data_IF_182788331087
#
_entry.id   IF_182788331087
#
_cell.length_a   1.000
_cell.length_b   1.000
_cell.length_c   1.000
_cell.angle_alpha   90.00
_cell.angle_beta   90.00
_cell.angle_gamma   90.00
#
_symmetry.space_group_name_H-M   'P 1'
#
loop_
_entity.id
_entity.type
_entity.pdbx_description
1 polymer ?
#
# COMPACT_ATOMS: atom_id res chain seq x y z
N UNK A 1 32.32 21.15 -6.53
CA UNK A 1 31.74 20.90 -6.28
C UNK A 1 30.47 21.61 -7.23
N UNK A 2 29.40 21.01 -7.63
CA UNK A 2 28.11 21.65 -8.55
C UNK A 2 26.84 22.34 -7.36
N UNK A 3 26.32 23.44 -7.94
CA UNK A 3 25.24 24.14 -6.94
C UNK A 3 24.05 23.70 -7.62
N UNK A 4 22.98 23.36 -6.95
CA UNK A 4 21.92 23.29 -7.68
C UNK A 4 20.45 24.28 -7.19
N UNK A 5 19.28 24.88 -7.40
CA UNK A 5 18.20 25.81 -6.77
C UNK A 5 17.97 24.43 -6.03
N UNK A 6 17.67 23.25 -6.13
CA UNK A 6 17.34 22.07 -5.74
C UNK A 6 17.43 20.56 -5.65
N UNK A 7 18.00 19.85 -4.70
CA UNK A 7 18.73 18.40 -4.73
C UNK A 7 17.25 17.31 -3.98
N UNK A 8 16.57 16.46 -4.90
CA UNK A 8 15.53 15.49 -4.82
C UNK A 8 16.28 14.20 -4.73
N UNK A 9 16.19 13.73 -3.81
CA UNK A 9 17.20 12.54 -2.86
C UNK A 9 16.29 11.28 -3.28
N UNK A 10 15.65 10.35 -4.40
CA UNK A 10 15.26 9.21 -4.57
C UNK A 10 14.22 10.04 -5.77
N UNK A 11 14.19 8.84 -6.41
CA UNK A 11 13.09 9.09 -7.98
C UNK A 11 11.51 8.12 -7.35
N UNK A 12 11.20 8.29 -6.65
CA UNK A 12 9.19 8.06 -5.92
C UNK A 12 8.60 8.62 -6.74
N UNK A 13 7.60 8.39 -6.27
CA UNK A 13 6.08 9.10 -6.87
C UNK A 13 5.78 10.74 -6.01
N UNK A 14 6.35 10.94 -5.26
CA UNK A 14 6.45 12.36 -4.62
C UNK A 14 7.96 12.86 -5.45
N UNK A 15 9.03 12.29 -5.61
CA UNK A 15 10.65 12.78 -5.95
C UNK A 15 9.94 13.34 -7.14
N UNK A 16 10.40 12.29 -8.64
CA UNK A 16 9.50 12.56 -10.09
C UNK A 16 9.06 13.91 -10.24
N UNK A 17 7.76 13.95 -9.94
CA UNK A 17 7.14 14.97 -10.39
C UNK A 17 7.34 16.46 -9.30
N UNK A 18 8.17 16.32 -8.00
CA UNK A 18 8.59 17.46 -7.76
C UNK A 18 9.88 17.92 -8.31
N UNK A 19 10.79 17.25 -8.82
CA UNK A 19 12.06 17.02 -9.19
C UNK A 19 11.55 17.68 -11.19
N UNK A 20 10.86 17.23 -11.68
CA UNK A 20 10.12 17.96 -12.92
C UNK A 20 9.03 19.23 -12.75
N UNK A 21 8.46 18.96 -11.72
CA UNK A 21 7.70 20.85 -11.93
C UNK A 21 9.09 21.45 -11.31
N UNK A 22 9.72 21.13 -10.60
CA UNK A 22 10.90 22.54 -9.93
C UNK A 22 11.55 22.91 -11.63
N UNK A 23 11.82 21.89 -12.33
CA UNK A 23 12.89 22.27 -13.20
C UNK A 23 11.92 23.13 -14.37
N UNK A 24 10.84 22.26 -14.70
CA UNK A 24 9.77 23.37 -15.71
C UNK A 24 9.45 25.04 -15.14
N UNK A 25 10.02 24.77 -13.34
CA UNK A 25 9.96 26.02 -13.34
C UNK A 25 11.28 27.31 -13.66
N UNK A 26 11.76 26.46 -14.68
CA UNK A 26 13.57 26.76 -14.83
C UNK A 26 14.53 26.92 -13.62
N UNK A 27 14.04 26.12 -12.69
CA UNK A 27 15.22 25.78 -11.24
C UNK A 27 15.84 24.71 -12.16
N UNK A 28 17.22 24.90 -11.94
CA UNK A 28 18.47 23.88 -11.85
C UNK A 28 17.82 22.64 -10.53
N UNK A 29 17.76 21.61 -11.33
CA UNK A 29 17.44 20.41 -10.55
C UNK A 29 18.43 19.16 -10.13
N UNK A 30 19.00 18.77 -9.42
CA UNK A 30 19.75 17.53 -9.20
C UNK A 30 18.27 16.66 -8.73
N UNK A 31 18.54 15.12 -9.49
CA UNK A 31 17.72 14.67 -8.86
C UNK A 31 18.59 13.18 -8.59
N UNK A 32 18.73 12.53 -7.44
CA UNK A 32 19.42 11.73 -7.26
C UNK A 32 19.06 10.42 -6.57
N UNK A 33 19.03 8.97 -8.04
CA UNK A 33 18.24 7.44 -7.54
C UNK A 33 19.98 6.62 -7.43
N UNK A 34 19.48 5.93 -6.27
CA UNK A 34 20.38 4.70 -6.14
C UNK A 34 20.33 3.14 -7.31
N UNK A 35 18.65 3.09 -7.16
CA UNK A 35 18.08 2.28 -7.98
C UNK A 35 17.60 2.45 -9.54
N UNK A 36 16.61 1.79 -10.20
CA UNK A 36 15.33 1.76 -11.14
C UNK A 36 14.97 3.23 -10.32
N UNK A 37 14.49 4.43 -11.48
CA UNK A 37 13.51 5.38 -11.49
C UNK A 37 11.99 4.85 -11.14
N UNK A 38 11.32 5.51 -10.27
CA UNK A 38 10.20 5.29 -10.56
C UNK A 38 9.70 4.81 -8.94
N UNK A 39 10.71 4.47 -8.18
CA UNK A 39 10.70 4.61 -6.94
C UNK A 39 9.87 2.69 -6.65
N UNK A 40 9.01 2.18 -5.26
CA UNK A 40 8.69 1.01 -5.17
C UNK A 40 7.48 1.08 -5.51
N UNK A 41 6.41 1.85 -5.85
CA UNK A 41 5.29 1.81 -6.87
C UNK A 41 5.34 1.05 -7.89
N UNK A 42 6.24 1.44 -8.88
CA UNK A 42 6.91 0.82 -10.20
C UNK A 42 7.85 -0.48 -9.78
N UNK A 43 8.51 -0.63 -9.26
CA UNK A 43 9.86 -1.15 -8.94
C UNK A 43 9.26 -2.55 -8.62
N UNK A 44 8.53 -2.22 -7.09
CA UNK A 44 8.37 -3.81 -6.27
C UNK A 44 7.04 -3.89 -5.89
N UNK A 45 5.97 -2.33 -5.73
CA UNK A 45 4.50 -1.89 -5.36
C UNK A 45 3.74 -2.37 -6.23
N UNK A 46 2.87 -1.28 -6.37
CA UNK A 46 1.89 -1.52 -6.71
C UNK A 46 1.89 -2.05 -8.43
N UNK A 47 2.56 -0.94 -9.25
CA UNK A 47 2.39 -1.86 -10.92
C UNK A 47 2.51 -3.36 -10.94
N UNK A 48 4.06 -3.84 -10.31
CA UNK A 48 4.09 -5.23 -10.26
C UNK A 48 2.99 -6.12 -9.75
N UNK A 49 2.73 -5.90 -8.52
CA UNK A 49 1.70 -6.63 -7.62
C UNK A 49 0.11 -6.47 -8.29
N UNK A 50 -0.01 -5.48 -8.45
CA UNK A 50 -1.76 -5.61 -9.03
C UNK A 50 -1.48 -6.05 -10.63
N UNK A 51 -0.42 -6.07 -11.52
CA UNK A 51 -0.33 -6.80 -12.69
C UNK A 51 -0.33 -8.43 -11.92
N UNK A 52 0.02 -8.70 -11.38
CA UNK A 52 -0.38 -10.22 -11.27
C UNK A 52 -1.34 -10.88 -10.36
N UNK A 53 -1.64 -9.84 -9.48
CA UNK A 53 -3.21 -9.83 -9.39
C UNK A 53 -4.23 -10.07 -10.28
N UNK A 54 -3.99 -9.18 -11.85
CA UNK A 54 -5.01 -9.41 -12.66
C UNK A 54 -4.94 -10.83 -13.31
N UNK A 55 -3.41 -11.38 -13.09
CA UNK A 55 -3.28 -12.64 -13.83
C UNK A 55 -4.14 -13.65 -12.97
N UNK A 56 -3.71 -13.81 -11.53
CA UNK A 56 -4.39 -14.34 -10.33
C UNK A 56 -5.83 -14.41 -10.44
N UNK A 57 -6.53 -13.20 -11.12
CA UNK A 57 -8.10 -12.88 -11.26
C UNK A 57 -8.77 -13.69 -12.26
N UNK A 58 -7.48 -13.83 -13.38
CA UNK A 58 -8.28 -14.34 -14.68
C UNK A 58 -8.23 -16.21 -14.18
N UNK A 59 -6.79 -16.43 -13.52
CA UNK A 59 -6.86 -18.23 -13.11
C UNK A 59 -8.20 -18.69 -11.93
N UNK A 60 -8.61 -17.51 -11.17
CA UNK A 60 -9.59 -17.57 -10.40
C UNK A 60 -11.03 -17.87 -11.26
N UNK A 61 -11.32 -16.80 -12.22
CA UNK A 61 -12.32 -17.23 -12.90
C UNK A 61 -12.50 -18.14 -13.96
N UNK A 62 -11.48 -18.59 -13.79
CA UNK A 62 -11.45 -19.93 -14.99
C UNK A 62 -10.99 -21.39 -14.22
N UNK A 63 -11.24 -21.14 -13.13
CA UNK A 63 -12.15 -22.19 -11.69
C UNK A 63 -13.53 -21.93 -11.59
N UNK A 64 -13.65 -20.78 -11.48
CA UNK A 64 -15.29 -20.94 -11.66
C UNK A 64 -16.24 -21.06 -12.59
N UNK A 65 -15.65 -20.46 -13.79
CA UNK A 65 -16.60 -20.67 -14.98
C UNK A 65 -17.56 -21.77 -14.87
N UNK A 66 -17.52 -22.55 -14.34
CA UNK A 66 -18.47 -23.84 -14.30
C UNK A 66 -19.91 -22.94 -13.47
N UNK A 67 -19.56 -22.48 -12.74
CA UNK A 67 -20.90 -21.80 -11.86
C UNK A 67 -21.67 -20.93 -13.20
N UNK A 68 -21.04 -20.46 -14.07
CA UNK A 68 -21.68 -19.83 -15.09
C UNK A 68 -21.89 -20.73 -16.64
N UNK A 69 -21.92 -21.79 -16.15
CA UNK A 69 -22.28 -22.98 -17.63
C UNK A 69 -21.24 -22.94 -18.42
N UNK A 70 -20.34 -22.28 -18.11
CA UNK A 70 -18.82 -22.49 -18.89
C UNK A 70 -17.92 -23.75 -18.46
N UNK A 71 -17.79 -24.97 -19.16
CA UNK A 71 -16.84 -25.69 -18.78
C UNK A 71 -15.61 -25.86 -18.99
N UNK A 72 -14.44 -25.52 -19.17
CA UNK A 72 -13.17 -25.31 -19.40
C UNK A 72 -12.22 -26.46 -19.05
N UNK A 73 -10.84 -26.86 -20.05
CA UNK A 73 -10.05 -28.26 -19.37
C UNK A 73 -9.89 -27.85 -18.47
N UNK A 74 -8.88 -28.85 -17.86
CA UNK A 74 -7.18 -28.47 -16.88
C UNK A 74 -6.75 -27.11 -16.85
N UNK A 75 -7.17 -25.94 -15.83
CA UNK A 75 -6.20 -25.25 -16.52
C UNK A 75 -4.98 -25.14 -15.95
N UNK A 76 -3.73 -24.72 -16.32
CA UNK A 76 -2.44 -24.82 -16.09
C UNK A 76 -1.77 -23.32 -16.05
N UNK A 77 -1.08 -23.04 -15.00
CA UNK A 77 -0.27 -21.91 -14.91
C UNK A 77 0.83 -21.79 -15.20
N UNK A 78 1.46 -20.94 -15.92
CA UNK A 78 2.76 -20.55 -16.32
C UNK A 78 3.40 -19.33 -15.48
N UNK A 79 3.89 -19.89 -14.50
CA UNK A 79 4.04 -18.32 -13.63
C UNK A 79 5.00 -17.62 -13.91
N UNK A 80 6.67 -18.67 -14.82
CA UNK A 80 7.58 -17.73 -15.90
C UNK A 80 6.97 -16.80 -16.97
N UNK A 81 5.64 -17.29 -17.86
CA UNK A 81 4.80 -16.52 -18.20
C UNK A 81 4.10 -15.49 -17.86
N UNK A 82 3.77 -15.49 -16.37
CA UNK A 82 3.10 -14.32 -15.64
C UNK A 82 3.98 -13.35 -14.91
N UNK A 83 5.45 -13.86 -14.41
CA UNK A 83 6.54 -12.69 -14.64
C UNK A 83 7.15 -12.14 -15.97
N UNK A 84 6.88 -12.94 -17.20
CA UNK A 84 7.30 -11.96 -18.05
C UNK A 84 6.34 -10.66 -18.58
N UNK A 85 4.82 -11.33 -18.21
CA UNK A 85 3.86 -10.19 -18.42
C UNK A 85 3.91 -8.80 -17.52
N UNK A 86 4.30 -8.97 -16.18
CA UNK A 86 4.87 -8.53 -15.14
C UNK A 86 5.96 -7.50 -15.55
N UNK A 87 7.18 -7.92 -16.23
CA UNK A 87 8.20 -7.37 -16.33
C UNK A 87 8.16 -6.10 -17.27
N UNK A 88 7.21 -6.73 -18.28
CA UNK A 88 6.85 -5.88 -19.64
C UNK A 88 6.34 -4.74 -18.97
N UNK A 89 5.11 -5.04 -18.31
CA UNK A 89 4.15 -3.79 -17.81
C UNK A 89 5.24 -2.81 -16.95
N UNK A 90 6.19 -3.32 -15.92
CA UNK A 90 6.91 -2.21 -15.13
C UNK A 90 7.90 -1.69 -15.85
N UNK A 91 8.61 -2.35 -17.30
CA UNK A 91 9.78 -1.70 -17.74
C UNK A 91 8.83 -0.46 -18.53
N UNK A 92 7.54 -0.88 -19.26
CA UNK A 92 7.02 0.37 -19.97
C UNK A 92 6.96 1.66 -18.75
N UNK A 93 6.74 1.33 -17.84
CA UNK A 93 6.76 2.26 -16.96
C UNK A 93 7.50 2.83 -16.24
N UNK A 94 8.69 2.46 -16.36
CA UNK A 94 9.68 2.73 -15.66
C UNK A 94 10.42 3.66 -17.20
N UNK A 95 9.93 2.88 -18.40
CA UNK A 95 10.52 4.17 -19.34
C UNK A 95 10.18 5.71 -19.67
N UNK A 96 8.21 5.72 -18.87
CA UNK A 96 7.80 6.54 -18.94
C UNK A 96 8.37 7.26 -18.10
N UNK A 97 8.74 7.00 -17.08
CA UNK A 97 9.70 7.62 -15.97
C UNK A 97 10.70 8.20 -16.43
N UNK A 98 11.97 7.65 -16.89
CA UNK A 98 12.86 7.95 -17.37
C UNK A 98 12.76 9.65 -18.72
N UNK A 99 11.48 8.82 -19.84
CA UNK A 99 11.48 10.10 -20.54
C UNK A 99 10.49 11.06 -19.92
N UNK A 100 10.14 11.20 -19.30
CA UNK A 100 10.18 12.23 -18.58
C UNK A 100 11.23 13.30 -17.79
N UNK A 101 12.18 12.43 -17.01
CA UNK A 101 13.33 12.70 -16.73
C UNK A 101 13.85 13.70 -17.72
N UNK A 102 14.56 12.95 -18.56
CA UNK A 102 15.21 12.99 -19.64
C UNK A 102 14.73 14.39 -20.39
N UNK A 103 13.11 14.33 -20.76
CA UNK A 103 12.97 16.08 -21.49
C UNK A 103 12.71 16.58 -20.50
N UNK A 104 13.00 16.36 -19.87
CA UNK A 104 12.81 18.03 -18.53
C UNK A 104 14.74 19.05 -18.62
N UNK A 105 14.82 19.90 -19.05
CA UNK A 105 16.04 20.50 -19.76
C UNK A 105 16.94 21.11 -18.65
N UNK A 106 15.98 21.35 -17.44
CA UNK A 106 17.11 21.86 -16.25
C UNK A 106 17.24 20.71 -14.97
N UNK A 107 16.75 19.15 -15.58
CA UNK A 107 16.92 18.22 -14.48
C UNK A 107 18.28 17.83 -14.78
N UNK A 108 18.46 17.31 -13.92
CA UNK A 108 19.66 16.27 -13.69
C UNK A 108 19.72 15.19 -13.22
N UNK A 109 19.78 13.96 -13.96
CA UNK A 109 19.67 12.58 -12.80
C UNK A 109 20.70 12.01 -12.26
N UNK A 110 20.99 12.48 -11.18
CA UNK A 110 22.70 11.54 -10.86
C UNK A 110 22.29 9.97 -10.19
N UNK A 111 23.11 8.52 -10.66
CA UNK A 111 22.84 7.79 -10.67
C UNK A 111 23.55 7.01 -9.78
N UNK A 112 23.13 6.75 -8.35
CA UNK A 112 23.62 6.73 -6.92
C UNK A 112 23.26 7.04 -5.41
N UNK A 113 23.93 6.13 -4.93
CA UNK A 113 23.16 6.77 -3.55
C UNK A 113 24.30 8.47 -3.47
N UNK A 114 22.87 8.82 -2.47
CA UNK A 114 23.05 10.42 -2.27
C UNK A 114 23.01 9.92 -0.15
N UNK A 115 23.65 10.78 -0.02
CA UNK A 115 24.11 11.25 1.32
C UNK A 115 24.76 12.02 1.61
N UNK A 116 24.05 12.94 2.85
CA UNK A 116 24.68 14.13 3.56
C UNK A 116 26.49 14.11 3.82
N UNK A 117 27.20 15.24 3.29
CA UNK A 117 28.14 15.53 3.95
C UNK A 117 28.13 16.77 4.95
N UNK A 118 27.10 17.37 4.82
CA UNK A 118 27.13 19.05 5.32
C UNK A 118 25.92 19.47 5.31
N UNK A 119 25.45 20.34 6.26
CA UNK A 119 24.10 21.16 6.42
C UNK A 119 23.42 20.94 5.14
N UNK A 120 23.71 21.69 3.87
CA UNK A 120 23.33 21.97 2.68
C UNK A 120 23.74 21.08 1.34
N UNK A 121 25.19 19.92 1.92
CA UNK A 121 25.87 19.30 0.48
C UNK A 121 25.60 17.87 0.78
N UNK A 122 25.59 17.14 -0.51
CA UNK A 122 25.13 15.96 -0.53
C UNK A 122 26.30 15.54 -1.74
N UNK A 123 26.64 14.42 -0.66
CA UNK A 123 28.05 13.82 -1.93
C UNK A 123 27.12 12.27 -2.77
N UNK A 124 27.23 11.76 -3.94
CA UNK A 124 27.15 11.19 -4.78
C UNK A 124 28.30 10.76 -5.24
N UNK A 125 28.02 9.24 -5.71
CA UNK A 125 29.43 8.83 -6.58
C UNK A 125 30.93 9.37 -6.30
N UNK A 126 31.03 10.41 -5.20
CA UNK A 126 32.24 10.94 -5.19
C UNK A 126 32.07 12.20 -5.47
N UNK A 127 31.33 12.96 -6.28
CA UNK A 127 30.97 13.92 -6.30
C UNK A 127 30.30 14.63 -5.67
N UNK A 128 29.97 16.00 -5.01
CA UNK A 128 29.61 17.16 -4.24
C UNK A 128 29.03 17.92 -5.30
N UNK A 129 27.77 17.72 -4.63
CA UNK A 129 26.22 18.58 -4.92
C UNK A 129 25.62 19.72 -3.81
N UNK A 130 25.40 20.38 -4.03
CA UNK A 130 24.99 21.68 -3.18
C UNK A 130 23.77 22.73 -3.64
N UNK A 131 22.78 22.91 -2.35
CA UNK A 131 21.62 23.08 -2.91
C UNK A 131 21.31 24.03 -1.44
N UNK A 132 20.71 25.26 -0.97
CA UNK A 132 19.38 25.66 -0.04
C UNK A 132 18.48 24.89 0.44
N UNK A 133 18.07 24.24 -1.01
CA UNK A 133 16.57 23.43 -1.25
C UNK A 133 16.79 21.89 -1.06
N UNK A 134 16.53 21.37 -0.14
CA UNK A 134 16.96 19.97 -0.40
C UNK A 134 15.41 18.45 -0.15
N UNK A 135 15.04 17.83 -0.68
CA UNK A 135 14.07 17.30 -0.35
C UNK A 135 14.36 15.66 -0.45
N UNK A 136 14.34 15.02 0.72
CA UNK A 136 14.30 13.51 1.10
C UNK A 136 12.90 12.77 0.61
N UNK A 137 13.01 12.07 0.00
CA UNK A 137 12.16 10.97 -0.76
C UNK A 137 12.74 9.71 -1.08
N UNK A 138 13.62 8.98 -0.01
CA UNK A 138 13.95 7.80 -0.12
C UNK A 138 13.42 6.81 0.10
N UNK A 139 12.21 6.52 0.84
CA UNK A 139 10.70 5.44 1.06
C UNK A 139 11.41 4.75 2.31
N UNK A 140 11.14 3.28 1.89
CA UNK A 140 11.24 2.04 2.74
C UNK A 140 11.70 1.02 2.48
N UNK A 141 11.77 0.08 2.77
CA UNK A 141 12.67 -1.53 2.99
C UNK A 141 11.57 -2.03 3.66
N UNK A 142 11.70 -3.03 3.03
CA UNK A 142 11.12 -4.92 4.24
C UNK A 142 11.89 -4.46 5.62
N UNK A 143 10.81 -4.88 6.26
CA UNK A 143 11.20 -4.99 7.44
C UNK A 143 11.72 -6.42 7.42
N UNK A 144 13.27 -7.06 8.32
CA UNK A 144 13.51 -8.21 7.99
C UNK A 144 13.66 -8.45 10.09
N UNK A 145 13.07 -9.31 10.39
CA UNK A 145 12.99 -9.61 12.10
C UNK A 145 14.36 -11.03 12.03
N UNK A 146 15.00 -10.86 13.07
CA UNK A 146 15.86 -11.98 13.04
C UNK A 146 14.88 -13.62 13.97
N UNK A 147 14.93 -13.91 13.25
CA UNK A 147 14.42 -15.01 13.77
C UNK A 147 15.34 -16.44 13.75
N UNK A 148 15.14 -16.91 14.29
CA UNK A 148 16.25 -18.20 14.38
C UNK A 148 16.43 -18.68 13.41
N UNK A 149 17.33 -19.63 12.74
CA UNK A 149 17.71 -20.55 11.24
C UNK A 149 17.23 -19.80 10.16
N UNK A 150 17.19 -18.08 10.29
CA UNK A 150 16.12 -17.67 8.88
C UNK A 150 17.54 -17.43 8.54
N UNK A 151 18.24 -17.20 8.72
CA UNK A 151 19.89 -17.39 7.57
C UNK A 151 20.24 -18.25 6.73
N UNK A 152 19.74 -19.27 7.12
CA UNK A 152 19.84 -20.75 6.47
C UNK A 152 18.78 -21.09 5.32
N UNK A 153 17.75 -20.01 5.10
CA UNK A 153 16.85 -19.99 3.74
C UNK A 153 16.55 -18.91 2.78
N UNK A 154 15.90 -18.59 2.05
CA UNK A 154 16.28 -17.79 1.10
C UNK A 154 14.89 -17.13 1.61
N UNK A 155 14.80 -15.59 1.70
CA UNK A 155 13.64 -14.80 2.51
C UNK A 155 13.43 -13.95 1.42
N UNK A 156 12.45 -13.93 0.99
CA UNK A 156 11.10 -13.46 -0.21
C UNK A 156 10.62 -12.37 0.67
N UNK A 157 10.57 -11.11 -0.45
CA UNK A 157 10.07 -9.74 0.42
C UNK A 157 9.17 -9.22 -0.78
N UNK A 158 8.23 -8.24 -0.99
CA UNK A 158 8.04 -7.60 -1.97
C UNK A 158 8.79 -7.45 -2.86
N UNK A 159 10.08 -7.15 -2.60
CA UNK A 159 11.27 -7.26 -3.69
C UNK A 159 11.43 -8.46 -4.92
N UNK A 160 11.38 -9.29 -4.19
CA UNK A 160 11.93 -10.34 -5.10
C UNK A 160 10.74 -11.48 -4.80
N UNK A 161 10.05 -11.67 -4.08
CA UNK A 161 8.31 -12.89 -4.52
C UNK A 161 8.22 -12.93 -5.92
N UNK A 162 8.22 -11.58 -6.43
CA UNK A 162 7.41 -11.57 -7.72
C UNK A 162 8.25 -11.76 -9.27
N UNK A 163 9.06 -12.41 -8.49
CA UNK A 163 10.56 -12.61 -9.41
C UNK A 163 11.05 -14.23 -9.83
N UNK A 164 9.92 -15.25 -9.01
CA UNK A 164 9.57 -16.19 -8.57
C UNK A 164 8.94 -16.79 -9.77
N UNK A 165 9.80 -17.54 -10.53
CA UNK A 165 9.35 -18.51 -12.01
C UNK A 165 8.74 -19.55 -11.92
N UNK A 166 9.07 -20.33 -10.43
CA UNK A 166 8.08 -21.49 -10.37
C UNK A 166 7.23 -21.33 -8.94
N UNK A 167 6.07 -21.89 -9.84
CA UNK A 167 5.30 -21.75 -8.21
C UNK A 167 5.35 -22.17 -7.02
N UNK A 168 5.56 -21.44 -5.71
CA UNK A 168 5.47 -22.50 -4.66
C UNK A 168 4.66 -23.51 -4.44
N UNK A 169 5.17 -24.50 -3.59
CA UNK A 169 4.69 -25.11 -3.30
C UNK A 169 3.49 -24.97 -2.59
N UNK A 170 4.06 -24.66 -1.44
CA UNK A 170 3.31 -24.02 -0.01
C UNK A 170 4.21 -22.72 0.31
N UNK A 171 3.95 -21.23 0.30
CA UNK A 171 4.01 -20.13 0.42
C UNK A 171 3.39 -20.12 1.96
N UNK A 172 4.34 -20.20 2.73
CA UNK A 172 3.89 -19.08 4.70
C UNK A 172 4.60 -17.65 4.53
N UNK A 173 3.29 -16.76 4.58
CA UNK A 173 3.46 -15.19 4.54
C UNK A 173 3.72 -15.12 6.02
N UNK A 174 4.23 -14.70 6.68
CA UNK A 174 4.84 -13.92 7.69
C UNK A 174 3.47 -12.54 7.83
N UNK A 175 2.68 -12.30 8.65
CA UNK A 175 2.26 -11.17 8.26
C UNK A 175 0.53 -10.89 7.65
N UNK A 176 -0.33 -10.79 8.70
CA UNK A 176 -1.84 -10.91 8.18
C UNK A 176 -2.33 -9.46 7.73
N UNK A 177 -1.59 -8.41 7.16
CA UNK A 177 -1.91 -7.38 6.41
C UNK A 177 -1.95 -7.46 5.44
N UNK A 178 -1.92 -6.42 4.40
CA UNK A 178 -2.12 -5.77 3.01
C UNK A 178 -0.91 -6.82 2.44
N UNK A 179 -0.07 -6.81 2.33
CA UNK A 179 1.11 -7.36 1.52
C UNK A 179 0.65 -8.88 1.78
N UNK A 180 0.74 -9.31 2.76
CA UNK A 180 0.75 -11.03 3.24
C UNK A 180 -0.51 -11.38 2.97
N UNK A 181 -1.30 -10.78 2.73
CA UNK A 181 -2.81 -11.24 2.09
C UNK A 181 -2.92 -10.76 0.42
N UNK A 182 -2.59 -9.80 0.05
CA UNK A 182 -2.52 -9.95 -1.63
C UNK A 182 -1.95 -10.88 -2.04
N UNK A 183 -0.16 -10.76 -1.38
CA UNK A 183 0.63 -11.99 -2.13
C UNK A 183 -0.04 -13.33 -1.98
N UNK A 184 -0.55 -13.61 -0.29
CA UNK A 184 -1.23 -14.78 -0.19
C UNK A 184 -2.44 -14.86 -1.09
N UNK A 185 -3.52 -14.41 -1.18
CA UNK A 185 -4.54 -14.89 -2.22
C UNK A 185 -4.04 -14.80 -3.80
N UNK A 186 -3.69 -14.17 -4.24
CA UNK A 186 -2.73 -13.79 -5.33
C UNK A 186 -2.14 -15.41 -5.52
N UNK A 187 -0.71 -15.86 -4.54
CA UNK A 187 -0.10 -17.18 -5.19
C UNK A 187 -1.09 -18.49 -4.66
N UNK A 188 -2.12 -18.19 -3.84
CA UNK A 188 -3.11 -19.49 -3.68
C UNK A 188 -4.70 -19.56 -5.10
N UNK A 189 -4.40 -18.73 -5.82
CA UNK A 189 -5.03 -18.45 -7.50
C UNK A 189 -4.59 -18.85 -8.57
N UNK A 190 -3.00 -18.63 -8.16
CA UNK A 190 -1.80 -19.15 -9.04
C UNK A 190 -1.89 -20.47 -8.87
N UNK A 191 -2.27 -21.23 -7.78
CA UNK A 191 -2.04 -22.74 -7.36
C UNK A 191 -1.28 -22.97 -6.76
N UNK A 192 -0.86 -22.40 -5.55
CA UNK A 192 -0.23 -22.84 -4.22
C UNK A 192 -0.68 -22.94 -2.72
N UNK A 193 -0.40 -23.95 -2.11
CA UNK A 193 -0.83 -23.75 -1.00
C UNK A 193 -0.39 -22.58 -0.37
N UNK A 194 -1.42 -21.77 0.64
CA UNK A 194 -0.45 -20.65 1.31
C UNK A 194 -1.05 -20.72 2.89
N UNK A 195 -0.45 -20.29 3.85
CA UNK A 195 -0.53 -20.52 4.88
C UNK A 195 -0.37 -18.79 5.63
N UNK A 196 -1.05 -17.68 6.05
CA UNK A 196 -0.54 -16.53 6.69
C UNK A 196 -0.56 -16.69 8.15
N UNK A 197 0.36 -15.84 8.42
CA UNK A 197 0.82 -16.20 10.02
C UNK A 197 0.67 -14.93 10.51
N UNK A 198 -0.04 -14.57 11.59
CA UNK A 198 -0.22 -13.35 12.25
C UNK A 198 -0.31 -13.29 13.55
N UNK A 199 0.29 -11.99 14.22
CA UNK A 199 0.21 -12.45 15.98
C UNK A 199 -1.11 -11.43 16.31
N UNK A 200 -1.62 -10.93 15.79
CA UNK A 200 -3.11 -10.35 16.24
C UNK A 200 -3.84 -11.02 15.72
N UNK A 201 -5.10 -10.95 16.95
CA UNK A 201 -6.34 -11.80 16.43
C UNK A 201 -6.90 -12.00 15.60
N UNK A 202 -6.85 -10.82 14.67
CA UNK A 202 -7.84 -10.85 13.38
C UNK A 202 -6.66 -10.40 12.34
N UNK A 203 -7.10 -10.62 11.10
CA UNK A 203 -6.34 -10.03 10.20
C UNK A 203 -6.43 -8.09 9.93
N UNK A 204 -5.87 -7.70 9.30
CA UNK A 204 -6.17 -6.43 9.34
C UNK A 204 -6.39 -6.08 10.13
N UNK A 205 -6.01 -6.06 11.33
CA UNK A 205 -5.99 -5.23 12.91
C UNK A 205 -6.24 -3.79 12.92
N UNK A 206 -6.32 -3.02 11.96
CA UNK A 206 -6.46 -1.69 11.72
C UNK A 206 -8.19 -1.31 11.74
N UNK A 207 -8.58 -2.14 10.38
CA UNK A 207 -10.19 -2.48 10.60
C UNK A 207 -11.00 -2.76 11.59
N UNK A 208 -12.30 -2.19 11.37
CA UNK A 208 -13.62 -2.53 12.19
C UNK A 208 -13.21 -4.52 12.20
N UNK A 209 -13.62 -4.62 13.59
CA UNK A 209 -13.88 -6.41 13.73
C UNK A 209 -14.61 -7.30 12.31
N UNK A 210 -15.97 -6.93 12.48
CA UNK A 210 -16.91 -7.35 11.27
C UNK A 210 -16.39 -7.10 9.81
N UNK A 211 -15.41 -6.18 9.19
CA UNK A 211 -14.60 -6.32 8.47
C UNK A 211 -13.34 -6.97 8.18
N UNK A 212 -12.95 -7.30 9.50
CA UNK A 212 -11.68 -8.56 9.02
C UNK A 212 -12.68 -9.69 9.08
N UNK A 213 -13.08 -9.83 9.79
CA UNK A 213 -13.69 -11.16 9.77
C UNK A 213 -14.55 -11.57 8.40
N UNK A 214 -15.47 -10.64 7.78
CA UNK A 214 -15.57 -10.91 6.50
C UNK A 214 -14.92 -11.11 5.85
N UNK A 215 -13.69 -10.52 5.65
CA UNK A 215 -12.32 -10.85 4.77
C UNK A 215 -11.54 -12.04 5.18
N UNK A 216 -11.69 -12.58 6.07
CA UNK A 216 -11.23 -13.69 6.87
C UNK A 216 -11.73 -14.90 6.06
N UNK A 217 -13.25 -14.84 6.71
CA UNK A 217 -14.10 -15.70 6.00
C UNK A 217 -14.18 -16.30 3.80
N UNK A 218 -14.00 -14.71 3.69
CA UNK A 218 -13.56 -15.02 1.95
C UNK A 218 -12.27 -15.87 1.53
N UNK A 219 -10.97 -15.24 2.34
CA UNK A 219 -10.03 -15.77 2.02
C UNK A 219 -9.97 -17.51 2.34
N UNK A 220 -10.32 -18.01 4.02
CA UNK A 220 -10.65 -19.22 3.95
C UNK A 220 -11.51 -19.88 2.70
N UNK A 221 -12.39 -19.38 2.72
CA UNK A 221 -13.33 -20.24 1.28
C UNK A 221 -12.56 -20.86 0.03
N UNK A 222 -11.60 -19.73 -0.50
CA UNK A 222 -10.71 -19.79 -1.46
C UNK A 222 -9.95 -20.73 -1.05
N UNK A 223 -9.85 -21.07 0.21
CA UNK A 223 -8.75 -22.35 1.06
C UNK A 223 -6.99 -22.03 1.52
N UNK A 224 -7.19 -20.59 2.18
CA UNK A 224 -6.02 -19.86 2.85
C UNK A 224 -5.96 -20.62 3.85
N UNK A 225 -5.03 -21.05 4.68
CA UNK A 225 -5.01 -21.20 6.25
C UNK A 225 -4.41 -19.62 6.98
N UNK A 226 -5.27 -19.65 7.72
CA UNK A 226 -4.98 -18.05 8.91
C UNK A 226 -4.59 -18.99 9.99
N UNK A 227 -3.43 -18.57 10.11
CA UNK A 227 -2.99 -18.96 11.73
C UNK A 227 -3.12 -17.33 12.72
N UNK A 228 -3.95 -16.94 13.25
CA UNK A 228 -4.33 -16.17 14.18
C UNK A 228 -3.27 -16.00 15.47
N UNK A 229 -3.26 -15.02 16.15
CA UNK A 229 -2.10 -14.91 17.56
C UNK A 229 -1.04 -16.12 17.91
N UNK A 230 -0.76 -16.11 16.56
CA UNK A 230 0.55 -16.92 16.24
C UNK A 230 1.83 -15.85 16.09
N UNK A 231 3.02 -16.22 16.33
CA UNK A 231 4.20 -16.14 15.56
C UNK A 231 5.20 -16.98 15.19
N UNK A 232 6.12 -16.55 14.58
CA UNK A 232 7.23 -17.80 13.91
C UNK A 232 8.36 -17.04 15.09
N UNK A 233 8.30 -18.69 15.74
CA UNK A 233 9.38 -18.74 16.69
C UNK A 233 10.75 -19.28 16.29
N UNK A 234 10.66 -19.84 15.17
CA UNK A 234 11.93 -20.84 14.73
C UNK A 234 11.67 -20.74 13.22
N UNK A 235 12.75 -20.94 12.03
CA UNK A 235 12.96 -21.78 11.12
C UNK A 235 13.61 -22.90 10.80
N UNK A 236 13.38 -23.76 9.98
CA UNK A 236 14.70 -24.65 9.41
C UNK A 236 14.19 -25.24 8.26
N UNK A 237 15.45 -24.99 7.94
CA UNK A 237 15.91 -25.65 6.16
C UNK A 237 15.78 -26.75 6.42
N UNK A 238 15.10 -27.89 5.27
CA UNK A 238 14.67 -29.09 5.05
C UNK A 238 14.85 -29.47 3.77
N UNK A 239 15.14 -30.74 3.47
CA UNK A 239 15.36 -31.37 1.87
C UNK A 239 14.28 -31.13 1.14
N UNK A 240 13.16 -31.06 1.16
CA UNK A 240 11.99 -30.48 0.52
C UNK A 240 11.24 -28.87 1.07
N UNK A 241 12.22 -28.23 1.40
CA UNK A 241 12.02 -26.33 1.80
C UNK A 241 12.07 -26.58 3.50
N UNK A 242 11.39 -25.57 4.03
CA UNK A 242 11.35 -25.75 5.16
C UNK A 242 10.60 -25.49 6.49
N UNK A 243 10.79 -25.73 7.30
CA UNK A 243 9.83 -25.52 8.53
C UNK A 243 9.23 -24.32 9.33
N UNK A 244 8.49 -24.18 9.66
CA UNK A 244 8.52 -23.09 10.70
C UNK A 244 7.86 -23.17 11.88
N UNK A 245 8.27 -23.02 12.56
CA UNK A 245 7.62 -23.16 14.23
C UNK A 245 7.37 -22.01 14.92
N UNK A 246 5.63 -22.41 15.34
CA UNK A 246 4.44 -21.17 15.50
C UNK A 246 4.32 -21.60 17.13
N UNK A 247 4.72 -20.00 17.52
CA UNK A 247 4.34 -20.16 19.12
C UNK A 247 2.74 -19.14 18.81
N UNK A 248 2.05 -19.75 19.63
CA UNK A 248 0.60 -19.09 19.85
C UNK A 248 0.58 -18.57 21.34
N UNK A 249 -0.10 -17.52 21.21
CA UNK A 249 -0.53 -16.68 22.41
C UNK A 249 -0.59 -17.46 23.91
N UNK A 250 -1.04 -18.94 23.85
CA UNK A 250 -2.05 -19.78 24.86
C UNK A 250 -0.42 -21.03 25.05
N UNK A 251 0.72 -20.44 24.58
CA UNK A 251 2.06 -20.92 25.03
C UNK A 251 2.17 -22.32 24.10
N UNK A 252 0.77 -22.66 23.14
CA UNK A 252 1.36 -23.82 22.06
C UNK A 252 2.17 -23.47 21.59
N UNK A 253 2.68 -24.87 20.55
CA UNK A 253 3.31 -25.34 19.13
C UNK A 253 2.53 -25.69 18.42
N UNK A 254 3.15 -25.09 16.98
CA UNK A 254 2.19 -25.59 16.28
C UNK A 254 3.75 -25.84 14.72
N UNK A 255 3.87 -27.15 13.68
CA UNK A 255 4.86 -26.56 13.01
C UNK A 255 4.20 -26.81 11.55
N UNK A 256 4.68 -25.64 10.60
CA UNK A 256 4.46 -25.70 9.20
C UNK A 256 4.92 -25.77 8.55
N UNK A 257 4.91 -27.15 7.42
CA UNK A 257 5.85 -27.33 7.04
C UNK A 257 5.51 -26.38 5.46
N UNK A 258 7.02 -25.86 4.70
CA UNK A 258 6.58 -25.07 3.62
C UNK A 258 7.82 -25.10 2.42
N UNK A 259 7.52 -24.30 1.36
CA UNK A 259 8.25 -24.31 0.33
C UNK A 259 9.32 -22.85 0.77
N UNK A 260 8.44 -22.10 0.34
CA UNK A 260 8.75 -20.93 0.47
C UNK A 260 8.36 -20.22 1.75
N UNK A 261 9.20 -19.36 1.96
CA UNK A 261 8.75 -17.71 2.93
C UNK A 261 8.69 -16.56 2.94
N UNK A 262 7.24 -15.59 2.96
CA UNK A 262 7.41 -14.57 2.37
C UNK A 262 7.54 -13.82 3.72
N UNK A 263 7.90 -12.50 4.22
CA UNK A 263 8.04 -11.58 4.96
C UNK A 263 7.42 -10.22 4.68
N UNK A 264 6.12 -10.13 5.32
CA UNK A 264 5.49 -9.16 5.08
C UNK A 264 4.82 -8.36 6.43
N UNK A 265 5.88 -8.09 7.25
CA UNK A 265 5.76 -7.90 8.41
C UNK A 265 5.95 -6.01 8.49
N UNK A 266 5.63 -5.61 8.23
CA UNK A 266 5.74 -4.07 7.50
C UNK A 266 7.75 -3.36 7.20
N UNK A 267 7.49 -2.06 7.37
CA UNK A 267 8.52 -1.38 6.71
C UNK A 267 9.66 -0.74 7.64
N UNK A 268 10.74 -0.47 7.19
CA UNK A 268 11.29 0.55 8.01
C UNK A 268 11.88 0.86 6.59
N UNK A 269 12.46 2.39 7.60
CA UNK A 269 12.87 3.86 6.57
C UNK A 269 14.01 3.30 5.99
N UNK A 270 14.78 4.44 5.15
CA UNK A 270 15.58 4.53 4.20
C UNK A 270 16.39 5.46 4.74
N UNK A 271 16.43 6.23 5.92
CA UNK A 271 17.20 7.20 6.41
C UNK A 271 18.61 6.68 7.21
N UNK A 272 18.82 5.73 7.44
CA UNK A 272 19.98 4.78 8.11
C UNK A 272 21.16 5.18 7.50
N UNK A 273 21.44 5.05 6.38
CA UNK A 273 22.80 5.51 5.41
C UNK A 273 22.73 6.71 4.32
N UNK A 274 21.45 7.99 5.05
CA UNK A 274 21.62 9.23 4.53
C UNK A 274 22.93 9.82 5.18
N UNK A 275 23.24 10.04 5.97
CA UNK A 275 24.59 11.40 7.15
C UNK A 275 23.61 12.11 7.33
N UNK A 276 21.99 12.04 7.87
CA UNK A 276 21.20 12.55 8.98
C UNK A 276 22.22 13.71 10.06
N UNK A 277 22.88 12.66 10.63
CA UNK A 277 23.75 13.32 12.28
C UNK A 277 24.13 14.74 11.34
N UNK A 278 24.96 14.52 9.89
CA UNK A 278 25.59 16.02 9.15
C UNK A 278 25.08 17.65 9.16
N UNK A 279 23.70 16.92 8.91
CA UNK A 279 22.64 18.51 8.89
C UNK A 279 22.04 18.55 10.07
N UNK A 280 22.30 17.84 11.00
CA UNK A 280 21.16 17.52 12.28
C UNK A 280 19.94 17.64 12.27
N UNK A 281 19.49 16.43 11.06
CA UNK A 281 17.98 15.65 10.56
C UNK A 281 17.51 15.35 12.09
N UNK A 282 16.69 15.51 12.71
CA UNK A 282 15.74 14.62 13.79
C UNK A 282 15.48 12.98 13.10
N UNK A 283 15.20 12.17 13.41
CA UNK A 283 14.45 11.16 13.47
C UNK A 283 13.93 10.65 14.43
N UNK A 284 12.31 10.23 14.42
CA UNK A 284 11.94 9.52 15.55
C UNK A 284 12.93 7.92 15.92
N UNK A 285 12.12 6.94 17.09
CA UNK A 285 12.91 5.87 17.76
C UNK A 285 12.82 4.61 16.67
N UNK A 286 12.05 5.09 15.29
CA UNK A 286 11.80 4.11 14.65
C UNK A 286 12.89 4.47 12.95
N UNK A 287 13.26 5.16 13.40
CA UNK A 287 14.38 6.25 11.97
C UNK A 287 13.39 6.75 11.19
N UNK A 288 12.23 7.23 11.43
CA UNK A 288 11.64 8.00 10.44
C UNK A 288 11.73 9.59 10.94
N UNK A 289 11.76 10.09 9.83
CA UNK A 289 12.53 11.95 8.94
C UNK A 289 11.06 12.13 10.50
N UNK A 290 11.01 13.27 10.91
CA UNK A 290 10.26 14.05 11.89
C UNK A 290 10.17 15.38 10.97
N UNK A 291 8.75 16.10 10.64
CA UNK A 291 8.59 17.04 10.25
C UNK A 291 7.51 17.45 10.90
N UNK A 292 7.33 18.59 10.49
CA UNK A 292 6.03 19.45 10.84
C UNK A 292 4.83 19.25 10.03
N UNK A 293 3.32 20.37 10.21
CA UNK A 293 2.86 19.84 8.96
C UNK A 293 2.73 20.52 7.45
N UNK A 294 3.40 21.12 7.13
CA UNK A 294 4.67 21.45 5.86
C UNK A 294 5.04 20.58 5.47
N UNK A 295 5.67 19.66 6.10
CA UNK A 295 6.53 18.79 5.51
C UNK A 295 7.91 19.48 5.75
N UNK A 296 8.22 20.38 6.19
CA UNK A 296 9.68 21.00 7.00
C UNK A 296 10.10 20.26 7.82
N UNK A 297 11.54 19.96 7.71
CA UNK A 297 12.37 18.93 8.88
C UNK A 297 12.68 20.09 9.76
N UNK A 298 13.44 19.64 10.88
CA UNK A 298 14.26 20.61 12.03
C UNK A 298 14.90 21.61 11.58
N UNK A 299 15.78 21.25 10.23
CA UNK A 299 16.59 22.13 9.49
C UNK A 299 15.99 22.91 8.68
N UNK A 300 16.23 24.24 8.51
CA UNK A 300 15.40 24.87 7.69
C UNK A 300 16.33 24.67 5.68
N UNK A 301 15.10 24.95 5.03
CA UNK A 301 15.42 24.52 3.50
C UNK A 301 15.96 22.77 3.68
N UNK A 302 15.32 21.91 4.47
CA UNK A 302 15.17 20.46 4.44
C UNK A 302 14.03 19.77 4.23
N UNK A 303 13.31 19.57 3.65
CA UNK A 303 11.63 18.80 3.54
C UNK A 303 12.07 17.27 3.01
N UNK A 304 10.70 16.92 4.09
CA UNK A 304 10.90 15.29 3.73
C UNK A 304 9.34 15.13 3.13
N UNK A 305 9.32 13.98 2.04
CA UNK A 305 8.32 13.40 1.58
C UNK A 305 8.08 11.62 1.58
N UNK A 306 6.80 11.12 1.17
CA UNK A 306 6.55 9.80 1.46
C UNK A 306 7.14 9.24 2.37
N UNK A 307 7.50 7.68 2.59
CA UNK A 307 7.09 7.02 3.16
C UNK A 307 8.57 6.48 4.20
N UNK A 308 9.44 7.63 3.99
CA UNK A 308 9.99 7.48 5.02
C UNK A 308 9.81 8.81 6.35
N UNK A 309 9.11 9.90 5.82
CA UNK A 309 8.57 10.67 6.90
C UNK A 309 7.41 9.52 8.07
N UNK A 310 7.21 8.81 7.99
CA UNK A 310 6.01 7.56 8.65
C UNK A 310 4.57 8.14 7.85
N UNK A 311 4.02 7.74 9.29
CA UNK A 311 2.45 7.65 8.66
C UNK A 311 2.07 6.58 7.58
N UNK A 312 0.93 7.00 6.95
CA UNK A 312 0.28 6.13 5.70
C UNK A 312 1.48 6.25 4.82
N UNK A 313 1.34 4.70 4.57
CA UNK A 313 2.81 4.35 3.04
C UNK A 313 1.93 4.07 2.15
N UNK A 314 1.27 5.02 1.12
CA UNK A 314 0.69 5.07 0.01
C UNK A 314 1.11 6.07 -1.65
N UNK A 315 1.06 5.58 -2.17
CA UNK A 315 1.80 6.39 -3.18
C UNK A 315 1.07 7.05 -3.43
N UNK A 316 -0.23 7.69 -3.49
CA UNK A 316 -0.95 8.85 -3.31
C UNK A 316 -0.80 9.64 -2.27
N UNK A 317 -0.44 9.27 -1.18
CA UNK A 317 0.22 10.04 -0.13
C UNK A 317 1.36 10.48 -0.07
N UNK A 318 2.20 9.93 -1.06
CA UNK A 318 3.73 10.68 -1.25
C UNK A 318 3.34 11.55 -2.36
N UNK A 319 2.35 11.68 -3.34
CA UNK A 319 1.54 12.38 -4.28
C UNK A 319 1.41 13.88 -3.84
N UNK A 320 0.53 13.33 -2.66
CA UNK A 320 -0.24 14.67 -2.40
C UNK A 320 1.23 15.41 -1.47
N UNK A 321 1.96 14.87 -0.78
CA UNK A 321 2.96 15.57 0.17
C UNK A 321 3.73 16.39 -1.22
N UNK A 322 3.99 15.70 -1.96
CA UNK A 322 4.98 16.74 -3.41
C UNK A 322 3.86 17.65 -3.92
N UNK A 323 2.60 17.90 -3.80
CA UNK A 323 2.01 19.16 -3.98
C UNK A 323 1.75 19.82 -2.76
N UNK A 324 1.64 19.66 -1.61
CA UNK A 324 2.16 20.14 -0.15
C UNK A 324 3.43 20.84 -0.38
N UNK A 325 4.64 20.45 -0.49
CA UNK A 325 5.50 20.86 -0.75
C UNK A 325 5.75 22.04 -1.91
N UNK A 326 5.08 21.37 -2.87
CA UNK A 326 5.24 22.46 -4.35
C UNK A 326 4.86 23.44 -3.82
N UNK A 327 3.23 23.69 -3.67
CA UNK A 327 2.60 24.64 -3.29
C UNK A 327 3.25 26.05 -2.53
N UNK A 328 3.69 25.12 -1.24
CA UNK A 328 4.32 26.09 -0.29
C UNK A 328 5.28 26.85 -0.90
N UNK A 329 6.52 25.81 -1.45
CA UNK A 329 7.67 26.76 -1.62
C UNK A 329 8.15 27.20 -2.82
N UNK A 330 6.88 26.78 -3.61
CA UNK A 330 6.84 27.73 -5.70
C UNK A 330 5.99 28.36 -5.44
N UNK A 331 4.40 28.57 -5.14
CA UNK A 331 3.66 29.12 -5.25
C UNK A 331 3.20 30.04 -3.75
N UNK A 332 3.94 30.11 -2.44
CA UNK A 332 4.00 30.29 -1.52
C UNK A 332 2.59 30.33 -0.93
N UNK A 333 1.84 29.36 -1.14
CA UNK A 333 0.64 29.03 -0.32
C UNK A 333 1.26 28.57 1.28
N UNK A 334 0.19 27.93 2.03
CA UNK A 334 0.25 27.51 3.55
C UNK A 334 -0.30 26.03 3.51
N UNK A 335 0.19 25.22 2.97
CA UNK A 335 -0.82 24.12 3.00
C UNK A 335 0.06 23.50 4.01
N UNK A 336 -0.93 22.05 4.30
CA UNK A 336 -0.45 21.05 5.51
C UNK A 336 -1.26 19.83 5.13
N UNK A 337 -0.74 18.93 5.79
CA UNK A 337 -0.87 17.60 5.83
C UNK A 337 -1.85 17.24 6.86
N UNK A 338 -2.04 18.16 7.48
CA UNK A 338 -2.97 18.24 9.35
C UNK A 338 -4.50 17.96 8.41
N UNK A 339 -5.00 17.09 9.37
CA UNK A 339 -6.87 16.72 8.75
C UNK A 339 -6.84 15.88 7.37
N UNK A 340 -5.87 15.82 6.46
CA UNK A 340 -5.83 15.33 5.00
C UNK A 340 -6.88 13.91 5.20
N UNK A 341 -7.78 13.76 4.40
CA UNK A 341 -8.85 12.04 4.67
C UNK A 341 -7.69 11.73 3.46
N UNK A 342 -6.86 10.54 4.34
CA UNK A 342 -5.72 9.20 3.61
C UNK A 342 -7.30 7.42 3.19
N UNK A 343 -7.73 8.38 1.81
CA UNK A 343 -8.10 6.51 1.20
C UNK A 343 -7.18 5.78 0.89
N UNK A 344 -7.60 4.38 1.18
CA UNK A 344 -6.29 3.21 0.27
C UNK A 344 -7.75 1.95 0.22
N UNK A 345 -6.93 1.41 -0.84
CA UNK A 345 -7.51 0.01 -0.76
C UNK A 345 -6.21 -1.12 -0.88
N UNK A 346 -7.08 -2.71 -0.84
CA UNK A 346 -6.33 -3.39 -0.61
C UNK A 346 -6.95 -4.47 -1.63
N UNK A 347 -5.79 -4.96 -2.47
CA UNK A 347 -6.58 -5.60 -3.89
C UNK A 347 -6.67 -7.08 -3.72
N UNK A 348 -7.73 -7.59 -2.52
CA UNK A 348 -8.32 -8.92 -2.16
C UNK A 348 -9.08 -9.12 -3.27
N UNK A 349 -9.80 -9.94 -3.32
CA UNK A 349 -11.32 -10.09 -3.75
C UNK A 349 -11.71 -10.96 -2.42
N UNK A 350 -12.97 -10.43 -1.91
CA UNK A 350 -13.02 -9.29 -2.36
C UNK A 350 -12.39 -8.19 -1.83
N UNK A 351 -12.24 -6.58 -2.76
CA UNK A 351 -11.49 -5.83 -2.17
C UNK A 351 -12.15 -4.78 -1.17
N UNK A 352 -10.85 -4.75 -0.94
CA UNK A 352 -11.43 -3.20 0.68
C UNK A 352 -11.07 -2.31 0.10
N UNK A 353 -12.21 -1.06 -0.43
CA UNK A 353 -12.00 -0.29 -0.14
C UNK A 353 -11.94 0.92 1.13
N UNK A 354 -11.29 1.91 1.69
CA UNK A 354 -11.31 2.46 2.95
C UNK A 354 -11.20 3.94 2.89
N UNK A 355 -11.84 5.34 3.52
CA UNK A 355 -11.57 6.17 3.94
C UNK A 355 -12.18 6.83 5.10
N UNK A 356 -11.50 7.92 5.72
CA UNK A 356 -11.59 8.20 7.33
C UNK A 356 -11.53 7.55 8.28
N UNK A 357 -12.22 7.49 9.37
CA UNK A 357 -12.27 6.81 10.44
C UNK A 357 -12.92 5.37 10.46
N UNK A 358 -12.17 4.59 11.22
CA UNK A 358 -12.99 3.58 11.62
C UNK A 358 -14.20 3.87 12.57
N UNK A 359 -15.39 3.00 13.30
CA UNK A 359 -16.25 3.59 14.35
C UNK A 359 -15.41 3.61 15.60
N UNK A 360 -14.58 2.71 15.65
CA UNK A 360 -13.47 2.42 16.63
C UNK A 360 -13.02 3.47 17.09
N UNK A 361 -12.00 4.27 16.20
CA UNK A 361 -11.45 5.67 16.04
C UNK A 361 -12.57 6.47 16.19
N UNK A 362 -13.27 6.66 15.43
CA UNK A 362 -14.19 7.96 15.65
C UNK A 362 -14.89 7.50 17.53
N UNK A 363 -15.55 6.36 17.73
CA UNK A 363 -15.81 6.13 19.26
C UNK A 363 -14.58 6.55 20.21
N UNK A 364 -13.28 6.90 19.76
CA UNK A 364 -12.30 7.09 20.56
C UNK A 364 -12.06 8.61 20.80
N UNK A 365 -12.81 8.97 19.58
CA UNK A 365 -12.68 10.45 19.38
C UNK A 365 -13.50 11.33 19.97
N UNK A 366 -14.39 10.25 20.69
CA UNK A 366 -15.66 10.92 21.30
C UNK A 366 -17.31 11.62 20.19
N UNK A 367 -17.02 11.07 18.80
CA UNK A 367 -18.27 11.17 18.33
C UNK A 367 -19.74 11.14 18.41
N UNK A 368 -20.32 11.54 18.55
CA UNK A 368 -21.69 10.84 18.66
C UNK A 368 -21.65 10.17 17.36
N UNK A 369 -22.25 8.87 16.92
CA UNK A 369 -22.39 8.26 15.80
C UNK A 369 -23.82 7.75 15.03
N UNK A 370 -24.19 8.00 13.82
CA UNK A 370 -24.96 6.72 13.36
C UNK A 370 -23.83 5.85 12.40
N UNK A 371 -24.16 4.61 12.23
CA UNK A 371 -23.31 4.07 11.71
C UNK A 371 -24.97 3.29 10.64
N UNK A 372 -24.00 2.97 9.16
CA UNK A 372 -25.18 1.98 8.32
C UNK A 372 -24.28 0.91 7.92
N UNK A 373 -24.68 0.18 7.74
CA UNK A 373 -24.07 -1.09 7.24
C UNK A 373 -25.10 -1.89 6.47
N UNK A 374 -24.33 -2.72 5.06
CA UNK A 374 -24.95 -3.80 4.31
C UNK A 374 -24.14 -4.81 4.00
N UNK A 375 -24.55 -5.55 3.15
CA UNK A 375 -23.71 -7.21 2.75
C UNK A 375 -23.98 -6.46 1.68
N UNK A 376 -22.75 -7.05 0.45
CA UNK A 376 -22.66 -7.34 -0.72
C UNK A 376 -23.78 -8.11 -1.77
N UNK A 377 -23.94 -8.83 -0.94
CA UNK A 377 -24.99 -10.21 -1.31
C UNK A 377 -26.76 -9.13 -1.52
N UNK A 378 -26.79 -7.96 -0.88
CA UNK A 378 -28.16 -7.29 -1.47
C UNK A 378 -27.76 -6.38 -2.49
N UNK A 379 -26.72 -6.16 -3.41
CA UNK A 379 -26.23 -5.41 -4.34
C UNK A 379 -26.50 -6.45 -5.97
N UNK A 380 -27.34 -6.13 -6.35
CA UNK A 380 -27.98 -7.03 -8.00
C UNK A 380 -26.92 -6.58 -8.46
N UNK A 381 -26.23 -6.43 -8.73
CA UNK A 381 -25.02 -6.55 -9.82
C UNK A 381 -23.94 -7.70 -9.24
N UNK A 382 -23.42 -6.92 -7.91
CA UNK A 382 -22.71 -8.30 -7.20
C UNK A 382 -23.08 -9.92 -7.49
N UNK A 383 -24.51 -9.71 -6.85
CA UNK A 383 -25.30 -11.33 -7.06
C UNK A 383 -25.35 -11.72 -8.60
N UNK A 384 -25.30 -10.68 -10.06
CA UNK A 384 -25.21 -10.85 -11.39
C UNK A 384 -24.11 -11.40 -11.65
N UNK A 385 -23.04 -10.79 -11.20
CA UNK A 385 -21.47 -11.39 -10.91
C UNK A 385 -21.17 -12.34 -10.28
N UNK A 386 -21.51 -13.43 -9.42
CA UNK A 386 -21.16 -13.81 -8.50
C UNK A 386 -20.06 -13.29 -7.98
N UNK A 387 -20.21 -12.29 -7.34
CA UNK A 387 -19.62 -11.46 -6.16
C UNK A 387 -19.77 -10.75 -5.19
N UNK A 388 -21.01 -11.69 -4.51
CA UNK A 388 -21.46 -11.02 -3.38
C UNK A 388 -20.88 -11.52 -1.65
N UNK A 389 -19.73 -11.31 -1.94
CA UNK A 389 -18.75 -11.48 -0.72
C UNK A 389 -18.78 -10.29 0.06
N UNK A 390 -18.24 -9.81 0.97
CA UNK A 390 -18.28 -9.08 1.84
C UNK A 390 -19.33 -7.70 2.24
N UNK A 391 -19.19 -6.58 2.73
CA UNK A 391 -20.35 -5.63 3.57
C UNK A 391 -19.13 -3.98 3.07
N UNK A 392 -20.34 -3.41 3.17
CA UNK A 392 -20.48 -2.16 3.06
C UNK A 392 -20.57 -1.74 4.43
N UNK A 393 -19.85 -0.44 5.00
CA UNK A 393 -19.94 0.35 6.26
C UNK A 393 -19.53 1.86 5.89
N UNK A 394 -20.30 2.30 6.58
CA UNK A 394 -20.50 4.14 6.88
C UNK A 394 -20.54 4.64 8.10
N UNK A 395 -19.42 5.38 8.77
CA UNK A 395 -19.46 5.63 9.59
C UNK A 395 -20.23 7.61 10.09
N UNK A 396 -21.13 7.92 10.56
CA UNK A 396 -21.99 9.30 10.24
C UNK A 396 -21.55 10.06 11.67
N UNK A 397 -21.24 11.28 11.82
CA UNK A 397 -21.66 11.95 12.81
C UNK A 397 -22.95 12.49 13.23
N UNK A 398 -23.13 11.90 14.41
CA UNK A 398 -24.91 12.28 14.54
C UNK A 398 -24.96 13.76 14.49
N UNK A 399 -24.40 14.33 14.62
CA UNK A 399 -25.04 15.98 14.72
C UNK A 399 -24.81 16.83 13.87
N UNK A 400 -24.01 16.53 12.31
CA UNK A 400 -24.38 17.27 11.28
C UNK A 400 -24.01 16.18 9.86
N UNK A 401 -24.61 14.91 10.44
CA UNK A 401 -24.70 14.18 9.50
C UNK A 401 -23.76 13.83 8.19
N UNK A 402 -22.51 14.47 8.70
CA UNK A 402 -21.19 14.41 7.64
C UNK A 402 -20.70 12.65 8.02
N UNK A 403 -19.90 12.36 6.78
CA UNK A 403 -19.51 10.93 6.58
C UNK A 403 -18.00 11.44 7.91
N UNK A 404 -17.80 10.67 8.60
CA UNK A 404 -16.20 10.19 9.43
C UNK A 404 -15.73 9.26 9.07
N UNK A 405 -16.12 8.28 8.32
CA UNK A 405 -15.84 6.97 7.28
C UNK A 405 -16.39 6.53 6.53
N UNK A 406 -15.77 5.05 6.10
CA UNK A 406 -16.71 4.42 5.38
C UNK A 406 -15.74 3.14 4.71
N UNK A 407 -16.26 2.33 4.80
CA UNK A 407 -15.21 0.89 4.06
C UNK A 407 -16.26 0.29 3.06
N UNK A 408 -15.94 -0.07 2.41
CA UNK A 408 -16.50 -1.09 1.27
C UNK A 408 -16.01 -2.40 1.21
N UNK A 409 -16.05 -3.57 1.50
CA UNK A 409 -15.19 -4.84 1.27
C UNK A 409 -16.54 -5.60 0.39
N UNK A 410 -15.83 -5.71 -0.81
CA UNK A 410 -16.66 -5.90 -2.03
C UNK A 410 -15.98 -5.49 -3.70
N UNK A 411 -16.73 -6.29 -4.59
CA UNK A 411 -16.47 -6.03 -5.64
C UNK A 411 -16.03 -4.12 -6.51
N UNK A 412 -14.98 -4.14 -6.94
CA UNK A 412 -14.46 -2.95 -6.93
C UNK A 412 -14.52 -1.86 -5.76
N UNK A 413 -14.46 -2.51 -4.81
CA UNK A 413 -14.36 -1.04 -3.12
C UNK A 413 -13.48 -0.56 -3.34
N UNK A 414 -12.64 -0.56 -3.72
CA UNK A 414 -11.25 0.80 -4.37
C UNK A 414 -12.23 1.89 -4.71
N UNK A 415 -13.33 1.47 -6.23
CA UNK A 415 -13.60 2.14 -6.93
C UNK A 415 -14.81 3.08 -6.23
N UNK A 416 -15.43 1.72 -5.58
CA UNK A 416 -16.77 2.77 -4.68
C UNK A 416 -16.68 3.60 -3.87
N UNK A 417 -15.77 3.07 -2.94
CA UNK A 417 -15.63 3.92 -1.73
C UNK A 417 -14.93 5.77 -2.16
N UNK A 418 -14.74 5.82 -3.45
CA UNK A 418 -14.78 7.30 -3.69
C UNK A 418 -15.39 8.23 -3.49
N UNK A 419 -17.12 7.60 -4.19
CA UNK A 419 -17.87 8.24 -4.34
C UNK A 419 -18.39 8.92 -3.19
N UNK A 420 -17.81 8.18 -1.43
CA UNK A 420 -18.31 8.22 -0.51
C UNK A 420 -16.94 9.83 -0.08
N UNK A 421 -15.80 9.36 -0.73
CA UNK A 421 -14.58 10.46 -0.77
C UNK A 421 -15.29 12.13 -1.06
N UNK A 422 -16.01 11.89 -2.20
CA UNK A 422 -16.08 13.12 -3.15
C UNK A 422 -17.18 13.79 -2.66
N UNK A 423 -18.31 12.90 -1.29
CA UNK A 423 -18.94 13.89 -0.70
C UNK A 423 -18.38 14.49 0.76
N UNK A 424 -17.29 13.38 1.26
CA UNK A 424 -16.65 13.96 2.39
C UNK A 424 -15.63 15.45 2.18
N UNK A 425 -15.46 15.25 0.80
CA UNK A 425 -14.11 16.55 0.35
C UNK A 425 -15.26 17.58 -0.32
N UNK A 426 -16.05 17.37 -0.54
CA UNK A 426 -17.70 18.98 -0.81
C UNK A 426 -17.75 18.85 0.64
N UNK A 427 -17.56 18.85 1.92
CA UNK A 427 -17.60 18.99 3.08
C UNK A 427 -19.24 19.08 3.34
N UNK A 428 -19.96 17.78 2.93
CA UNK A 428 -21.74 17.62 2.59
C UNK A 428 -21.95 16.55 3.44
N UNK A 429 -23.14 16.50 4.03
CA UNK A 429 -24.06 15.54 4.47
C UNK A 429 -24.26 14.43 4.22
N UNK A 430 -24.16 12.98 4.17
CA UNK A 430 -24.65 11.61 3.49
C UNK A 430 -25.76 11.69 2.48
N UNK A 431 -26.62 12.89 3.47
CA UNK A 431 -27.94 12.62 2.81
C UNK A 431 -27.77 13.71 1.31
N UNK A 432 -27.02 14.16 1.10
CA UNK A 432 -26.76 14.38 -0.63
C UNK A 432 -27.20 13.44 -1.13
N UNK A 433 -26.94 11.70 -0.73
CA UNK A 433 -26.75 11.07 -1.81
C UNK A 433 -28.40 10.30 -1.46
N UNK A 434 -28.82 10.25 -0.18
CA UNK A 434 -29.98 9.78 0.13
C UNK A 434 -31.16 9.93 -0.95
N UNK A 435 -32.27 8.66 -0.83
CA UNK A 435 -32.72 9.08 -2.12
C UNK A 435 -32.75 9.65 -3.01
N UNK A 436 -31.68 9.30 -4.06
CA UNK A 436 -31.02 9.96 -5.23
C UNK A 436 -31.24 8.79 -6.05
N UNK A 437 -31.35 9.22 -7.50
CA UNK A 437 -31.06 8.03 -8.86
C UNK A 437 -29.87 7.39 -9.10
N UNK A 438 -29.68 6.07 -8.46
CA UNK A 438 -28.69 5.74 -9.41
C UNK A 438 -29.20 5.00 -10.39
N UNK A 439 -27.83 4.22 -11.66
CA UNK A 439 -28.16 3.42 -12.19
C UNK A 439 -28.01 1.95 -11.75
N UNK A 440 -29.55 1.41 -12.74
CA UNK A 440 -29.47 0.04 -12.06
C UNK A 440 -29.24 -0.82 -13.29
N UNK A 441 -28.88 -1.84 -13.47
CA UNK A 441 -27.59 -2.21 -12.12
C UNK A 441 -26.58 -1.87 -12.45
N UNK A 442 -25.81 -1.58 -11.20
CA UNK A 442 -24.45 -1.14 -10.88
C UNK A 442 -24.13 -1.75 -9.77
N UNK A 443 -22.68 -1.67 -9.14
CA UNK A 443 -22.17 -1.67 -8.32
C UNK A 443 -22.61 -0.73 -6.90
N UNK A 444 -22.73 0.80 -7.44
CA UNK A 444 -22.98 1.79 -6.77
C UNK A 444 -24.25 2.26 -6.34
N UNK A 445 -25.16 1.46 -7.00
CA UNK A 445 -26.43 1.61 -6.37
C UNK A 445 -26.60 0.84 -5.35
N UNK A 446 -25.68 0.21 -4.35
CA UNK A 446 -24.99 -0.79 -3.10
C UNK A 446 -25.09 0.40 -2.54
N UNK A 447 -24.79 1.59 -2.41
CA UNK A 447 -24.59 3.01 -1.59
C UNK A 447 -26.57 3.14 -1.46
N UNK A 448 -26.94 2.69 -2.25
CA UNK A 448 -28.54 2.91 -1.69
C UNK A 448 -29.18 2.20 -0.03
N UNK A 449 -28.77 0.99 -0.93
CA UNK A 449 -28.99 -0.13 0.44
C UNK A 449 -28.16 0.32 1.99
N UNK A 450 -26.69 0.60 1.60
CA UNK A 450 -26.13 1.29 2.82
C UNK A 450 -26.73 2.10 3.89
N UNK A 451 -26.71 3.54 2.86
CA UNK A 451 -27.31 4.33 3.30
C UNK A 451 -29.00 4.70 3.90
N UNK A 452 -29.99 3.55 3.71
CA UNK A 452 -30.82 3.35 4.07
C UNK A 452 -30.71 2.67 5.21
N UNK A 453 -30.20 2.12 5.88
CA UNK A 453 -29.47 1.62 7.10
C UNK A 453 -28.43 2.59 8.22
N UNK A 454 -28.40 3.53 7.98
CA UNK A 454 -27.71 4.84 9.02
C UNK A 454 -28.78 4.89 10.23
N UNK A 455 -28.18 4.25 11.15
CA UNK A 455 -29.08 4.71 12.58
C UNK A 455 -28.30 5.02 13.45
N UNK A 456 -28.54 5.40 14.54
CA UNK A 456 -28.01 5.68 15.23
C UNK A 456 -27.34 4.71 16.29
N UNK A 457 -26.23 4.92 16.82
CA UNK A 457 -24.87 3.56 17.37
C UNK A 457 -24.87 4.00 18.49
#
# INVERSE_FOLDING_TARGET
>A
MKTYDAIVIGSGQGGVPLASNLADQGRSVALIEKGDVGGSCINYGCTPTKTMISSARIAHYARVAPEFGIHLGKIKVNMAEVVVRKTEIVESFRSGVQDQIDSSPNLTLYRGHGRFIGAHEIEVKGGRLKSDKIFINTGTRPRIVPIPGLDQIEVLTNRNIMDVKELPGHLIALGGSYLGLEFGQMFRRLGSEVSVVEMSDNICPREDPEVSESLKEALEAEGMKLHLGAKAAKVAKTAGGLDVSLEKKDGTTETLAGTHLLMAIGQVPNSDDLGLDKPGVATDKNGYIQHNGKLETNIPGIWVLGDVKGGPAFTHVSYDDYLVIFDNVVNGKNRTIDNRIVPYALYTDPELGRIGLTEREARAKGYRLKIGSAPMSYVARAIERGETGGLMKIVVNADNDRILGATILGAEGGELVQILMAVMLADAPYTVLENKMFIHPTLAEGLFALLRNVEAA
#
